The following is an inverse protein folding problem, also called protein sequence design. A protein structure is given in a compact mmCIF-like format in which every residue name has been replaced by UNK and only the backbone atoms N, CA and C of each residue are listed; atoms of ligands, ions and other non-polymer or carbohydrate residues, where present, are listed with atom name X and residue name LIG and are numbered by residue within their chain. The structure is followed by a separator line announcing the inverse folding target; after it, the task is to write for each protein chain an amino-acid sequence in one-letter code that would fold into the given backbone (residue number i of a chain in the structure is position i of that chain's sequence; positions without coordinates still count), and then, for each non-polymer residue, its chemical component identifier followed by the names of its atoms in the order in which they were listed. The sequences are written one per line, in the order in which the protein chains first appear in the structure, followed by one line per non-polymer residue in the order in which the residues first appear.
data_IF_261711359320
#
_entry.id   IF_261711359320
#
_cell.length_a   1.000
_cell.length_b   1.000
_cell.length_c   1.000
_cell.angle_alpha   90.00
_cell.angle_beta   90.00
_cell.angle_gamma   90.00
#
_symmetry.space_group_name_H-M   'P 1'
#
loop_
_entity.id
_entity.type
_entity.pdbx_description
1 polymer ?
#
# COMPACT_ATOMS: atom_id res chain seq x y z
N UNK A 1 8.29 11.10 26.84
CA UNK A 1 9.28 11.76 26.56
C UNK A 1 10.54 11.38 26.91
N UNK A 2 11.29 11.11 25.86
CA UNK A 2 12.88 10.79 26.60
C UNK A 2 13.79 11.94 26.80
N UNK A 3 13.54 12.88 26.53
CA UNK A 3 14.66 13.97 26.57
C UNK A 3 14.48 14.80 26.10
N UNK A 4 15.21 16.04 26.61
CA UNK A 4 15.39 17.48 25.58
C UNK A 4 16.57 17.48 24.54
N UNK A 5 16.27 18.55 23.51
CA UNK A 5 17.26 18.67 22.82
C UNK A 5 18.45 19.02 23.42
N UNK A 6 19.67 18.44 23.20
CA UNK A 6 20.92 18.99 24.03
C UNK A 6 21.20 20.54 23.27
N UNK A 7 22.01 21.10 23.92
CA UNK A 7 22.35 22.25 23.41
C UNK A 7 23.68 22.39 22.21
N UNK A 8 24.08 21.31 22.28
CA UNK A 8 25.22 21.17 20.81
C UNK A 8 24.22 20.64 19.36
N UNK A 9 22.93 19.83 20.05
CA UNK A 9 22.29 19.69 18.90
C UNK A 9 21.34 21.02 17.98
N UNK A 10 20.88 21.63 19.02
CA UNK A 10 20.30 22.66 19.22
C UNK A 10 20.93 24.18 18.13
N UNK A 11 22.26 23.98 18.57
CA UNK A 11 23.60 24.68 18.13
C UNK A 11 23.26 24.65 16.11
N UNK A 12 23.49 23.05 15.95
CA UNK A 12 23.87 22.38 14.65
C UNK A 12 22.68 22.64 14.29
N UNK A 13 21.17 22.02 14.41
CA UNK A 13 20.11 22.03 13.66
C UNK A 13 19.01 23.30 13.72
N UNK A 14 19.55 24.42 14.92
CA UNK A 14 18.26 25.25 14.98
C UNK A 14 16.98 25.24 15.35
N UNK A 15 16.97 23.79 15.95
CA UNK A 15 15.85 24.18 16.64
C UNK A 15 16.00 24.76 18.36
N UNK A 16 15.35 24.58 19.22
CA UNK A 16 15.51 25.52 20.88
C UNK A 16 15.97 24.15 21.21
N UNK A 17 17.19 24.74 22.28
CA UNK A 17 17.47 23.85 23.53
C UNK A 17 16.38 23.28 24.62
N UNK A 18 16.21 22.05 25.15
CA UNK A 18 15.01 21.17 25.71
C UNK A 18 13.90 21.42 25.01
N UNK A 19 13.71 21.35 23.85
CA UNK A 19 12.78 20.98 22.53
C UNK A 19 12.54 19.23 22.90
N UNK A 20 11.06 19.18 23.64
CA UNK A 20 10.56 17.48 23.74
C UNK A 20 11.49 16.27 22.92
N UNK A 21 12.06 15.30 23.09
CA UNK A 21 12.08 14.35 22.32
C UNK A 21 11.12 13.14 22.74
N UNK A 22 10.58 12.79 21.89
CA UNK A 22 9.92 11.26 22.07
C UNK A 22 10.25 9.93 21.76
N UNK A 23 9.73 9.29 22.26
CA UNK A 23 9.99 8.10 21.92
C UNK A 23 9.96 7.70 20.49
N UNK A 24 10.71 6.86 19.32
CA UNK A 24 10.61 6.28 18.32
C UNK A 24 9.17 5.68 18.36
N UNK A 25 8.63 5.71 17.02
CA UNK A 25 6.99 4.78 16.53
C UNK A 25 7.79 3.74 15.11
N UNK A 26 7.55 2.93 14.83
CA UNK A 26 7.75 2.24 13.70
C UNK A 26 7.39 2.91 12.69
N UNK A 27 8.17 3.08 11.39
CA UNK A 27 7.79 3.73 10.32
C UNK A 27 6.38 3.21 9.75
N UNK A 28 6.15 1.81 9.76
CA UNK A 28 4.78 1.21 9.26
C UNK A 28 3.62 1.48 10.35
N UNK A 29 3.74 1.38 11.45
CA UNK A 29 2.51 1.94 12.39
C UNK A 29 2.49 3.60 12.08
N UNK A 30 3.42 4.23 11.96
CA UNK A 30 3.55 5.52 11.69
C UNK A 30 2.34 6.13 10.21
N UNK A 31 2.80 5.04 9.32
CA UNK A 31 2.24 4.94 8.10
C UNK A 31 0.67 5.00 8.57
N UNK A 32 0.39 3.85 9.06
CA UNK A 32 -1.14 3.68 9.23
C UNK A 32 -2.03 4.70 9.82
N UNK A 33 -1.20 5.10 10.53
CA UNK A 33 -1.94 6.62 11.68
C UNK A 33 -1.71 7.56 10.72
N UNK A 34 -0.56 8.14 10.11
CA UNK A 34 -0.58 9.06 9.19
C UNK A 34 -1.73 9.10 7.99
N UNK A 35 -2.23 8.00 7.31
CA UNK A 35 -3.21 7.77 6.51
C UNK A 35 -4.37 7.75 7.20
N UNK A 36 -4.56 8.12 8.33
CA UNK A 36 -5.52 7.73 9.32
C UNK A 36 -6.81 6.83 9.70
N UNK A 37 -6.01 5.30 9.64
CA UNK A 37 -6.83 4.63 9.65
C UNK A 37 -6.06 4.24 11.34
N UNK A 38 -6.87 5.09 12.10
CA UNK A 38 -7.09 4.75 13.71
C UNK A 38 -8.32 3.91 14.15
N UNK A 39 -9.05 4.00 13.90
CA UNK A 39 -10.53 3.02 13.90
C UNK A 39 -9.90 1.63 14.24
N UNK A 40 -10.94 1.22 14.82
CA UNK A 40 -9.93 -0.69 15.52
C UNK A 40 -10.74 -1.44 14.37
N UNK A 41 -9.88 -2.22 13.79
CA UNK A 41 -10.16 -2.92 12.56
C UNK A 41 -10.20 -2.26 11.19
N UNK A 42 -10.09 -0.92 11.03
CA UNK A 42 -9.53 -0.11 9.80
C UNK A 42 -8.86 -0.63 9.24
N UNK A 43 -9.00 -0.83 7.82
CA UNK A 43 -7.30 -1.14 7.07
C UNK A 43 -6.51 -0.55 6.54
N UNK A 44 -5.50 -0.27 6.75
CA UNK A 44 -4.68 1.07 6.00
C UNK A 44 -3.61 -0.12 5.24
N UNK A 45 -4.23 0.14 3.33
CA UNK A 45 -3.58 -0.31 2.83
C UNK A 45 -2.57 1.03 1.89
N UNK A 46 -0.96 0.25 2.21
CA UNK A 46 -0.22 1.04 1.76
C UNK A 46 0.89 0.87 0.26
N UNK A 47 0.71 1.20 -0.68
CA UNK A 47 1.13 0.74 -2.20
C UNK A 47 2.43 1.40 -2.34
N UNK A 48 3.59 1.40 -1.58
CA UNK A 48 4.69 1.78 -1.60
C UNK A 48 5.77 0.55 -2.46
N UNK A 49 7.01 0.76 -2.04
CA UNK A 49 7.64 -0.46 -2.17
C UNK A 49 7.11 -1.82 -1.98
N UNK A 50 7.18 -1.72 -0.42
CA UNK A 50 6.16 -2.72 0.01
C UNK A 50 4.94 -3.18 -0.35
N UNK A 51 4.06 -4.47 -0.14
CA UNK A 51 2.63 -4.29 -0.06
C UNK A 51 2.37 -4.66 1.18
N UNK A 52 1.77 -3.49 2.14
CA UNK A 52 1.69 -3.50 3.46
C UNK A 52 -0.02 -3.35 3.40
N UNK A 53 -0.15 -4.53 4.42
CA UNK A 53 -2.38 -4.32 4.67
C UNK A 53 -1.82 -4.52 6.47
N UNK A 54 -2.68 -3.46 6.99
CA UNK A 54 -2.70 -3.74 8.44
C UNK A 54 -3.89 -2.77 8.73
N UNK A 55 -3.68 -3.22 10.08
CA UNK A 55 -5.51 -2.32 10.81
C UNK A 55 -5.00 -2.83 12.68
N UNK A 56 -5.46 -1.63 13.15
CA UNK A 56 -5.38 -2.32 15.20
C UNK A 56 -6.39 -2.37 15.29
N UNK A 57 -6.46 -3.31 16.51
CA UNK A 57 -7.35 -4.19 17.27
C UNK A 57 -6.90 -3.86 18.74
N UNK A 58 -7.89 -4.85 19.24
CA UNK A 58 -7.66 -4.16 21.33
C UNK A 58 -6.95 -5.63 21.74
N UNK A 59 -6.98 -6.61 20.92
CA UNK A 59 -6.14 -7.70 21.05
C UNK A 59 -5.27 -8.35 20.12
N UNK A 60 -4.51 -8.71 20.54
CA UNK A 60 -3.15 -9.28 19.67
C UNK A 60 -3.25 -10.65 18.95
N UNK A 61 -3.28 -10.27 17.37
CA UNK A 61 -3.52 -11.91 17.00
C UNK A 61 -2.16 -12.69 17.22
N UNK A 62 -2.20 -13.76 17.50
CA UNK A 62 -0.51 -14.64 17.51
C UNK A 62 -1.34 -15.96 16.91
N UNK A 63 -0.92 -15.98 15.66
CA UNK A 63 -0.58 -17.48 14.73
C UNK A 63 0.76 -16.76 14.02
N UNK A 64 1.20 -18.48 13.59
CA UNK A 64 2.87 -18.61 13.18
C UNK A 64 3.12 -18.02 11.62
N UNK A 65 1.60 -18.11 11.38
CA UNK A 65 1.15 -17.76 9.65
C UNK A 65 1.45 -16.26 9.77
N UNK A 66 0.61 -15.05 9.87
CA UNK A 66 0.56 -13.79 9.99
C UNK A 66 2.31 -13.24 10.04
N UNK A 67 2.22 -12.38 9.08
CA UNK A 67 3.29 -11.43 8.97
C UNK A 67 3.79 -11.02 10.23
N UNK A 68 3.06 -10.19 10.86
CA UNK A 68 3.28 -9.60 12.36
C UNK A 68 2.71 -8.91 13.06
N UNK A 69 2.28 -9.43 14.66
CA UNK A 69 1.66 -8.39 15.36
C UNK A 69 2.58 -7.85 16.46
N UNK A 70 2.83 -6.19 16.98
CA UNK A 70 3.27 -5.15 17.16
C UNK A 70 2.26 -4.75 17.96
N UNK A 71 2.79 -4.15 19.14
CA UNK A 71 2.69 -3.17 20.10
C UNK A 71 2.00 -1.67 19.08
N UNK A 72 0.69 -1.14 18.85
CA UNK A 72 0.77 0.05 18.49
C UNK A 72 1.06 1.43 19.90
N UNK A 73 1.12 2.21 19.15
CA UNK A 73 1.79 3.86 19.83
C UNK A 73 0.79 4.01 20.55
N UNK A 74 -0.40 3.74 20.94
CA UNK A 74 -1.29 4.30 20.99
C UNK A 74 -1.90 3.59 21.93
N UNK A 75 -3.32 4.06 22.79
CA UNK A 75 -4.78 3.69 23.49
C UNK A 75 -4.51 1.76 23.55
N UNK A 76 -3.52 1.07 24.48
CA UNK A 76 -2.96 -0.21 24.62
C UNK A 76 -3.69 -1.19 23.29
N UNK A 77 -3.18 -0.74 21.70
CA UNK A 77 -3.38 -1.35 20.77
C UNK A 77 -2.54 -2.60 20.01
N UNK A 78 -2.65 -3.41 19.71
CA UNK A 78 -2.36 -3.74 18.28
C UNK A 78 -2.03 -3.75 17.24
N UNK A 79 -0.94 -3.39 16.39
CA UNK A 79 -0.74 -3.80 14.80
C UNK A 79 -0.71 -4.84 14.58
N UNK A 80 -2.35 -5.64 13.31
CA UNK A 80 -2.26 -6.80 12.85
C UNK A 80 -1.21 -6.25 11.15
N UNK A 81 -0.62 -7.32 10.99
CA UNK A 81 -0.05 -6.52 9.24
C UNK A 81 0.72 -7.99 9.09
N UNK A 82 0.44 -7.65 7.39
CA UNK A 82 0.09 -8.84 6.20
C UNK A 82 0.75 -8.31 5.15
N UNK A 83 2.49 -8.38 4.97
CA UNK A 83 3.04 -7.40 4.22
C UNK A 83 3.77 -8.78 3.03
N UNK A 84 4.42 -7.89 1.80
CA UNK A 84 5.35 -8.48 1.30
C UNK A 84 5.65 -7.76 0.51
N UNK A 85 7.31 -7.76 0.09
CA UNK A 85 8.29 -6.73 -0.15
C UNK A 85 8.42 -6.17 -1.81
N UNK A 86 7.13 -6.06 -2.08
CA UNK A 86 7.00 -5.78 -3.49
C UNK A 86 5.53 -5.47 -3.89
N UNK A 87 4.96 -4.17 -4.07
CA UNK A 87 3.91 -3.61 -4.45
C UNK A 87 4.12 -2.93 -5.85
N UNK A 88 3.98 -1.53 -5.78
CA UNK A 88 4.03 -0.57 -6.97
C UNK A 88 4.95 -0.35 -7.73
N UNK A 89 6.14 -0.64 -7.01
CA UNK A 89 7.66 -0.61 -7.26
C UNK A 89 7.81 -1.59 -8.14
N UNK A 90 7.01 -2.65 -8.55
CA UNK A 90 6.93 -3.76 -9.77
C UNK A 90 6.74 -2.84 -11.17
N UNK A 91 6.12 -1.74 -10.84
CA UNK A 91 6.07 -0.77 -12.32
C UNK A 91 6.98 0.26 -12.00
N UNK A 92 7.10 0.63 -10.99
CA UNK A 92 8.82 1.46 -11.23
C UNK A 92 9.54 0.98 -11.80
N UNK A 93 9.59 -0.25 -11.26
CA UNK A 93 10.84 -1.41 -11.75
C UNK A 93 10.53 -1.21 -13.52
N UNK A 94 9.51 -1.61 -14.12
CA UNK A 94 9.47 -2.10 -15.22
C UNK A 94 10.16 -0.63 -16.11
N UNK A 95 9.05 0.55 -15.72
CA UNK A 95 9.57 2.15 -16.06
C UNK A 95 10.76 2.21 -16.25
N UNK A 96 11.79 2.37 -14.92
CA UNK A 96 12.76 2.61 -14.88
C UNK A 96 14.04 1.59 -15.15
N UNK A 97 13.73 0.24 -15.57
CA UNK A 97 14.86 -0.40 -15.94
C UNK A 97 14.68 -1.52 -17.02
N UNK A 98 13.66 -0.96 -17.64
CA UNK A 98 13.47 -1.52 -18.93
C UNK A 98 12.76 -1.07 -19.64
N UNK A 99 11.66 -0.20 -19.45
CA UNK A 99 11.02 1.08 -20.60
C UNK A 99 12.15 2.26 -21.10
N UNK A 100 12.44 2.86 -19.69
CA UNK A 100 13.30 4.12 -20.48
C UNK A 100 14.73 3.47 -20.69
N UNK A 101 15.14 2.65 -20.47
CA UNK A 101 16.27 1.71 -21.31
C UNK A 101 15.92 1.56 -22.58
N UNK A 102 15.28 1.08 -22.89
CA UNK A 102 14.81 0.57 -24.47
C UNK A 102 15.59 1.73 -25.38
N UNK A 103 16.27 1.19 -26.76
CA UNK A 103 16.85 2.47 -27.19
C UNK A 103 15.52 3.03 -28.33
N UNK A 104 14.88 3.88 -28.95
CA UNK A 104 13.95 4.26 -28.89
C UNK A 104 12.43 4.54 -28.23
N UNK A 105 12.59 4.15 -27.05
CA UNK A 105 11.29 4.66 -26.09
C UNK A 105 11.96 6.02 -25.64
N UNK A 106 12.84 5.90 -25.61
CA UNK A 106 13.58 7.65 -24.87
C UNK A 106 13.23 8.99 -25.20
N UNK A 107 12.06 8.80 -26.55
CA UNK A 107 12.23 10.05 -27.66
C UNK A 107 10.76 10.86 -27.43
N UNK A 108 10.29 9.75 -27.10
CA UNK A 108 9.02 10.57 -26.02
C UNK A 108 8.66 11.65 -24.91
N UNK A 109 9.70 12.54 -25.14
CA UNK A 109 9.83 13.23 -23.66
C UNK A 109 9.55 13.98 -23.68
N UNK A 110 8.25 14.64 -24.02
CA UNK A 110 7.06 15.26 -23.61
C UNK A 110 5.70 14.64 -22.46
N UNK A 111 5.61 13.44 -22.83
CA UNK A 111 4.69 12.57 -21.84
C UNK A 111 5.42 12.13 -20.44
N UNK A 112 4.61 11.89 -19.17
CA UNK A 112 5.43 10.90 -18.27
C UNK A 112 4.71 9.46 -18.34
N UNK A 113 5.81 8.99 -18.41
CA UNK A 113 5.95 7.42 -18.82
C UNK A 113 5.16 6.55 -17.87
N UNK A 114 4.37 7.16 -16.94
CA UNK A 114 3.29 6.50 -15.55
C UNK A 114 2.15 6.91 -16.40
N UNK A 115 2.05 7.68 -16.78
CA UNK A 115 0.67 8.40 -17.45
C UNK A 115 0.16 7.25 -18.64
N UNK A 116 1.10 7.55 -19.53
CA UNK A 116 1.76 6.72 -20.68
C UNK A 116 1.25 5.08 -20.79
N UNK A 117 1.59 4.64 -19.66
CA UNK A 117 1.65 3.44 -18.85
C UNK A 117 -0.03 3.13 -18.73
N UNK A 118 -0.31 4.40 -17.64
CA UNK A 118 -2.36 4.47 -17.01
C UNK A 118 -2.82 4.53 -18.34
N UNK A 119 -2.73 5.25 -19.81
CA UNK A 119 -3.14 5.41 -20.62
C UNK A 119 -3.59 4.12 -21.55
N UNK A 120 -2.71 3.19 -21.54
CA UNK A 120 -2.24 1.95 -22.24
C UNK A 120 -3.01 1.35 -21.60
N UNK A 121 -2.98 1.20 -20.55
CA UNK A 121 -4.17 0.13 -19.55
C UNK A 121 -5.53 0.27 -19.65
N UNK A 122 -5.48 1.74 -19.11
CA UNK A 122 -7.40 1.87 -19.13
C UNK A 122 -7.51 2.84 -20.21
N UNK A 123 -7.35 2.97 -21.42
CA UNK A 123 -7.76 3.68 -22.68
C UNK A 123 -9.80 2.70 -23.03
N UNK A 124 -9.62 1.65 -22.20
CA UNK A 124 -10.54 0.48 -22.71
C UNK A 124 -10.42 -0.22 -24.24
N UNK A 125 -9.33 -0.09 -24.53
CA UNK A 125 -9.14 -1.07 -25.83
C UNK A 125 -8.48 -2.84 -25.33
N UNK A 126 -7.74 -2.82 -23.87
CA UNK A 126 -7.04 -3.95 -23.55
C UNK A 126 -8.26 -5.19 -22.63
N UNK A 127 -7.96 -5.82 -23.79
CA UNK A 127 -8.94 -7.15 -23.47
C UNK A 127 -8.06 -7.88 -22.44
N UNK A 128 -8.51 -8.37 -21.08
CA UNK A 128 -7.88 -8.91 -19.89
C UNK A 128 -8.00 -10.65 -20.60
N UNK A 129 -6.86 -11.27 -20.90
CA UNK A 129 -6.48 -12.16 -21.08
C UNK A 129 -5.42 -13.02 -20.00
N UNK A 130 -5.56 -14.37 -20.71
CA UNK A 130 -4.55 -15.62 -19.55
C UNK A 130 -3.38 -15.30 -18.84
N UNK A 131 -2.95 -14.31 -19.65
CA UNK A 131 -1.36 -13.61 -18.76
C UNK A 131 -1.59 -12.96 -17.78
N UNK A 132 -0.82 -13.69 -16.80
CA UNK A 132 -0.46 -13.12 -15.27
C UNK A 132 0.81 -12.60 -14.82
N UNK A 133 1.12 -11.76 -13.53
CA UNK A 133 2.19 -11.32 -13.64
C UNK A 133 2.18 -11.20 -12.20
N UNK A 134 3.28 -11.75 -11.30
CA UNK A 134 3.75 -12.53 -9.98
C UNK A 134 4.33 -10.89 -9.43
N UNK A 135 4.13 -10.28 -8.55
CA UNK A 135 4.84 -8.48 -8.33
C UNK A 135 5.90 -9.47 -7.13
N UNK A 136 7.16 -10.30 -7.49
CA UNK A 136 7.43 -10.56 -6.29
C UNK A 136 9.25 -10.45 -6.85
N UNK A 137 9.22 -9.35 -7.50
CA UNK A 137 10.99 -8.74 -7.52
C UNK A 137 11.83 -8.85 -6.57
N UNK A 138 11.35 -8.82 -5.64
CA UNK A 138 12.19 -8.88 -4.05
C UNK A 138 11.55 -9.75 -2.93
N UNK A 139 11.23 -10.62 -3.63
CA UNK A 139 10.52 -11.99 -2.78
C UNK A 139 9.40 -11.80 -2.59
N UNK A 140 8.51 -12.53 -1.81
CA UNK A 140 7.35 -12.66 -1.23
C UNK A 140 7.42 -13.78 -0.05
N UNK A 141 6.49 -12.94 1.30
CA UNK A 141 6.59 -13.46 2.27
C UNK A 141 5.36 -14.56 2.56
N UNK A 142 4.45 -14.84 1.58
CA UNK A 142 3.33 -15.75 1.35
C UNK A 142 3.92 -16.85 0.61
N UNK A 143 5.11 -16.88 -0.64
CA UNK A 143 5.26 -17.60 -1.32
C UNK A 143 6.91 -17.15 -1.33
N UNK A 144 7.93 -18.15 -0.85
CA UNK A 144 8.73 -17.62 -0.19
C UNK A 144 9.80 -18.22 -1.63
N UNK A 145 9.68 -19.22 -2.07
CA UNK A 145 9.92 -19.45 -3.45
C UNK A 145 9.74 -18.86 -4.79
N UNK A 146 8.98 -18.30 -4.85
CA UNK A 146 7.91 -17.27 -6.36
C UNK A 146 8.77 -15.99 -6.45
N UNK A 147 9.40 -16.15 -7.55
CA UNK A 147 9.99 -15.06 -8.27
C UNK A 147 9.01 -13.85 -9.36
N UNK A 148 9.60 -12.18 -9.34
CA UNK A 148 8.81 -11.67 -9.91
C UNK A 148 8.55 -12.30 -11.49
N UNK A 149 7.63 -12.11 -12.02
CA UNK A 149 7.63 -12.44 -13.56
C UNK A 149 6.22 -12.63 -14.28
N UNK A 150 6.31 -12.84 -15.57
CA UNK A 150 4.84 -13.18 -16.24
C UNK A 150 4.80 -14.44 -16.38
N UNK A 151 3.67 -14.80 -16.53
CA UNK A 151 2.87 -16.48 -16.67
C UNK A 151 2.15 -16.74 -18.26
N UNK A 152 1.93 -17.91 -18.02
CA UNK A 152 0.75 -17.80 -19.49
C UNK A 152 0.90 -16.79 -20.64
N UNK A 153 1.92 -16.59 -20.99
CA UNK A 153 2.46 -15.79 -21.81
C UNK A 153 2.29 -16.43 -23.43
N UNK A 154 1.19 -16.04 -23.98
CA UNK A 154 1.08 -16.30 -25.41
C UNK A 154 1.52 -15.57 -26.35
N UNK A 155 1.72 -16.07 -27.81
CA UNK A 155 1.74 -15.17 -29.12
C UNK A 155 1.01 -14.05 -29.33
N UNK A 156 0.21 -14.11 -28.55
CA UNK A 156 -0.82 -12.93 -28.99
C UNK A 156 -0.87 -11.58 -27.65
N UNK A 157 0.10 -11.81 -26.94
CA UNK A 157 0.26 -11.07 -25.95
C UNK A 157 1.11 -10.13 -26.44
N UNK A 158 0.92 -8.79 -26.25
CA UNK A 158 1.71 -7.19 -26.24
C UNK A 158 2.02 -7.14 -25.07
N UNK A 159 2.48 -5.44 -25.23
CA UNK A 159 2.57 -4.45 -24.32
C UNK A 159 1.48 -4.18 -23.45
N UNK A 160 0.45 -4.14 -23.53
CA UNK A 160 -1.03 -3.97 -23.60
C UNK A 160 -1.42 -4.71 -22.11
N UNK A 161 -0.93 -5.33 -22.54
CA UNK A 161 -1.18 -7.18 -21.55
C UNK A 161 -0.68 -7.39 -20.49
N UNK A 162 -0.01 -7.11 -21.10
CA UNK A 162 2.13 -7.13 -20.10
C UNK A 162 1.53 -6.19 -18.94
N UNK A 163 1.48 -5.10 -19.33
CA UNK A 163 1.12 -4.31 -18.57
C UNK A 163 -0.18 -4.06 -17.56
N UNK A 164 -1.27 -4.46 -18.46
CA UNK A 164 -2.51 -4.71 -17.46
C UNK A 164 -2.11 -6.20 -16.22
N UNK A 165 -1.29 -7.01 -16.83
CA UNK A 165 -1.53 -8.15 -15.73
C UNK A 165 -0.44 -7.23 -15.14
N UNK A 166 0.57 -6.96 -14.81
CA UNK A 166 1.18 -5.99 -13.55
C UNK A 166 0.52 -5.17 -13.09
N UNK A 167 -0.47 -4.27 -13.06
CA UNK A 167 -1.16 -3.39 -12.78
C UNK A 167 -2.21 -4.71 -11.61
N UNK A 168 -2.95 -5.27 -12.22
CA UNK A 168 -3.93 -6.87 -11.89
C UNK A 168 -2.43 -7.59 -10.54
N UNK A 169 -1.59 -7.85 -11.11
CA UNK A 169 -0.64 -8.87 -9.84
C UNK A 169 -0.56 -8.31 -8.83
N UNK A 170 -0.04 -6.81 -8.85
CA UNK A 170 0.05 -6.42 -7.49
C UNK A 170 -1.55 -6.02 -7.06
N UNK A 171 -2.08 -5.77 -7.23
CA UNK A 171 -3.52 -5.68 -6.60
C UNK A 171 -4.21 -6.95 -6.09
N UNK A 172 -3.55 -7.92 -6.81
CA UNK A 172 -3.94 -8.96 -6.26
C UNK A 172 -3.01 -9.57 -5.23
N UNK A 173 -1.92 -9.27 -5.43
CA UNK A 173 -1.06 -9.52 -4.05
C UNK A 173 -1.67 -9.11 -2.67
N UNK A 174 -2.13 -7.88 -2.87
CA UNK A 174 -2.76 -7.09 -1.74
C UNK A 174 -4.13 -7.82 -1.32
N UNK A 175 -5.03 -7.90 -2.16
CA UNK A 175 -5.84 -9.11 -2.20
C UNK A 175 -6.00 -10.04 -1.21
N UNK A 176 -4.40 -10.78 -1.50
CA UNK A 176 -3.98 -11.98 -0.58
C UNK A 176 -4.12 -11.95 0.52
N UNK A 177 -3.20 -10.56 0.77
CA UNK A 177 -2.59 -10.28 2.10
C UNK A 177 -4.34 -9.81 2.98
N UNK A 178 -5.02 -9.36 2.32
CA UNK A 178 -6.64 -8.81 2.78
C UNK A 178 -7.09 -9.78 2.95
N UNK A 179 -7.22 -11.04 2.60
CA UNK A 179 -8.30 -11.75 2.63
C UNK A 179 -7.44 -13.07 4.05
N UNK A 180 -6.37 -12.51 4.23
CA UNK A 180 -6.16 -13.41 5.48
C UNK A 180 -6.44 -12.37 6.68
N UNK A 181 -6.35 -11.27 6.26
CA UNK A 181 -6.35 -10.48 7.14
C UNK A 181 -7.87 -10.59 7.85
N UNK A 182 -8.82 -10.31 6.84
CA UNK A 182 -10.27 -10.91 6.62
C UNK A 182 -10.47 -12.24 7.65
N UNK A 183 -9.70 -13.12 7.56
CA UNK A 183 -9.50 -14.45 8.74
C UNK A 183 -9.60 -14.14 10.62
N UNK A 184 -9.13 -12.91 10.27
CA UNK A 184 -8.87 -12.50 12.06
C UNK A 184 -9.69 -11.65 12.51
N UNK A 185 -10.43 -10.99 11.64
CA UNK A 185 -11.23 -9.81 11.90
C UNK A 185 -12.36 -9.47 10.75
N UNK A 186 -13.42 -9.15 11.08
CA UNK A 186 -14.72 -7.93 10.48
C UNK A 186 -13.90 -6.50 10.32
N UNK A 187 -13.40 -6.43 8.93
CA UNK A 187 -12.77 -5.66 8.57
C UNK A 187 -13.77 -4.14 8.52
N UNK A 188 -12.98 -2.71 8.72
CA UNK A 188 -14.15 -1.76 8.71
C UNK A 188 -13.95 -0.99 7.75
N UNK A 189 -15.00 -0.46 6.98
CA UNK A 189 -14.80 -0.07 6.09
C UNK A 189 -15.31 1.39 5.54
N UNK A 190 -14.77 2.19 5.02
CA UNK A 190 -14.06 2.16 3.99
C UNK A 190 -12.71 1.99 4.52
N UNK A 191 -11.43 0.84 3.70
CA UNK A 191 -10.58 1.00 4.04
C UNK A 191 -9.32 2.13 3.35
N UNK A 192 -8.40 2.71 4.42
CA UNK A 192 -7.79 3.39 4.05
C UNK A 192 -6.66 3.81 2.86
N UNK A 193 -6.24 3.90 2.02
CA UNK A 193 -5.05 3.50 0.68
C UNK A 193 -4.44 4.95 0.31
N UNK A 194 -3.06 4.57 0.64
CA UNK A 194 -1.87 5.22 0.24
C UNK A 194 -0.94 5.08 -0.87
N UNK A 195 0.18 5.72 -1.26
CA UNK A 195 1.22 5.14 -1.92
C UNK A 195 1.41 5.33 -3.48
N UNK A 196 2.07 4.87 -4.08
CA UNK A 196 2.03 4.84 -5.44
C UNK A 196 0.92 5.01 -6.52
N UNK A 197 -0.01 3.90 -5.95
CA UNK A 197 -1.17 3.83 -6.71
C UNK A 197 -2.26 4.78 -6.30
N UNK A 198 -2.27 5.40 -5.51
CA UNK A 198 -3.54 6.47 -5.24
C UNK A 198 -2.79 7.79 -6.46
N UNK A 199 -1.81 7.71 -7.55
CA UNK A 199 -1.10 8.75 -8.08
C UNK A 199 -2.49 8.15 -10.08
N UNK A 200 -2.99 7.21 -9.73
CA UNK A 200 -3.17 6.84 -11.25
C UNK A 200 -4.99 6.10 -10.49
N UNK A 201 -5.91 7.15 -10.39
CA UNK A 201 -7.57 7.18 -9.98
C UNK A 201 -7.87 6.09 -10.85
N UNK A 202 -7.75 5.18 -12.08
CA UNK A 202 -7.86 4.24 -12.35
C UNK A 202 -7.39 2.86 -12.01
N UNK A 203 -6.21 2.87 -11.16
CA UNK A 203 -5.68 2.09 -11.16
C UNK A 203 -5.77 1.79 -9.25
N UNK A 204 -6.39 2.90 -8.64
CA UNK A 204 -6.86 2.80 -7.37
C UNK A 204 -8.38 2.30 -7.11
N UNK A 205 -9.00 2.49 -8.61
CA UNK A 205 -10.20 1.83 -8.55
C UNK A 205 -10.39 0.43 -8.86
N UNK A 206 -9.42 -0.05 -10.30
CA UNK A 206 -9.00 -1.30 -9.68
C UNK A 206 -8.65 -2.18 -9.02
N UNK A 207 -8.11 -1.36 -7.81
CA UNK A 207 -7.82 -1.83 -6.36
C UNK A 207 -9.09 -2.20 -5.26
N UNK A 208 -10.01 -0.95 -5.79
CA UNK A 208 -11.01 -1.47 -4.51
C UNK A 208 -11.71 -2.58 -5.47
N UNK A 209 -12.19 -2.61 -6.65
CA UNK A 209 -12.31 -3.88 -7.90
C UNK A 209 -12.25 -4.92 -7.11
N UNK A 210 -11.01 -5.03 -7.10
CA UNK A 210 -10.16 -6.49 -6.64
C UNK A 210 -10.32 -6.81 -5.12
N UNK A 211 -9.99 -6.06 -4.60
CA UNK A 211 -10.21 -5.80 -3.19
C UNK A 211 -11.49 -6.43 -2.65
N UNK A 212 -12.41 -6.16 -3.64
CA UNK A 212 -13.68 -6.08 -3.13
C UNK A 212 -14.04 -5.31 -1.60
N UNK A 213 -13.56 -4.37 -2.00
CA UNK A 213 -13.53 -2.88 -0.85
C UNK A 213 -13.91 -1.60 -0.83
N UNK A 214 -14.60 -1.22 -0.42
CA UNK A 214 -14.43 0.00 -0.59
C UNK A 214 -13.46 1.03 -0.12
N UNK A 215 -12.54 2.20 -0.73
CA UNK A 215 -10.91 2.69 -0.12
C UNK A 215 -11.65 4.37 -0.22
N UNK A 216 -10.78 4.74 0.50
CA UNK A 216 -10.83 6.18 0.29
C UNK A 216 -9.75 6.81 0.31
N UNK A 217 -8.78 7.19 -0.03
CA UNK A 217 -7.75 7.96 -0.60
C UNK A 217 -7.59 8.92 0.00
N UNK A 218 -5.69 9.22 0.64
CA UNK A 218 -5.50 10.37 1.60
C UNK A 218 -4.54 11.35 1.17
N UNK A 219 -4.73 12.22 1.31
CA UNK A 219 -3.76 13.49 0.95
C UNK A 219 -2.71 13.59 1.86
N UNK A 220 -1.74 12.43 2.14
CA UNK A 220 -0.67 12.27 2.84
C UNK A 220 0.57 11.23 2.20
N UNK A 221 0.91 12.32 1.19
CA UNK A 221 1.94 11.72 0.30
C UNK A 221 3.65 11.02 1.06
N UNK A 222 4.03 11.49 2.28
CA UNK A 222 4.12 11.25 3.46
C UNK A 222 3.76 10.87 4.50
N UNK A 223 2.97 10.05 4.53
CA UNK A 223 2.30 9.18 5.57
C UNK A 223 2.42 8.93 7.04
N UNK A 224 3.74 8.50 6.26
CA UNK A 224 4.73 7.91 7.91
C UNK A 224 5.28 8.97 8.69
N UNK A 225 5.62 10.36 7.85
CA UNK A 225 6.40 11.70 8.70
C UNK A 225 5.11 12.37 9.16
N UNK A 226 3.47 11.59 8.38
CA UNK A 226 2.54 12.52 9.56
C UNK A 226 2.30 12.20 10.41
N UNK A 227 1.97 10.59 10.55
CA UNK A 227 1.82 9.92 11.62
C UNK A 227 2.95 10.03 12.75
N UNK A 228 3.92 10.16 12.48
CA UNK A 228 5.31 10.24 13.74
C UNK A 228 4.60 11.83 14.07
N UNK A 229 4.44 12.62 12.88
CA UNK A 229 4.14 14.00 13.66
C UNK A 229 2.84 14.06 14.64
N UNK A 230 1.63 13.09 14.40
CA UNK A 230 0.62 13.28 15.01
C UNK A 230 0.64 12.66 16.17
N UNK A 231 1.53 11.65 16.34
CA UNK A 231 2.18 11.08 17.73
C UNK A 231 2.76 11.72 18.65
N UNK A 232 3.82 12.36 18.27
CA UNK A 232 4.28 13.58 19.00
C UNK A 232 3.96 15.02 18.99
N UNK A 233 2.72 15.24 18.66
CA UNK A 233 1.64 16.05 18.81
C UNK A 233 1.01 15.99 20.22
N UNK A 234 0.61 14.63 20.29
CA UNK A 234 0.07 13.82 21.68
C UNK A 234 0.58 13.92 22.63
N UNK A 235 1.91 13.48 22.40
CA UNK A 235 3.05 13.42 23.23
C UNK A 235 3.62 14.86 23.85
N UNK A 236 2.90 15.45 23.38
CA UNK A 236 3.57 17.34 23.75
C UNK A 236 1.54 18.15 24.46
N UNK A 237 1.05 17.20 24.25
CA UNK A 237 -0.14 17.37 24.69
C UNK A 237 -0.95 18.49 23.92
N UNK A 238 -0.79 19.02 22.25
CA UNK A 238 -1.30 19.64 21.59
C UNK A 238 -2.44 18.83 21.45
N UNK A 239 -2.78 17.80 21.39
CA UNK A 239 -3.94 16.80 21.56
C UNK A 239 -4.16 15.89 22.36
N UNK A 240 -5.36 15.34 22.56
CA UNK A 240 -5.83 14.69 23.70
C UNK A 240 -5.64 12.83 23.58
N UNK A 241 -5.39 12.67 22.35
CA UNK A 241 -5.60 11.39 21.69
C UNK A 241 -5.08 10.95 20.06
N UNK A 242 -4.50 10.19 20.17
CA UNK A 242 -3.89 9.99 18.42
C UNK A 242 -5.59 9.95 17.69
N UNK A 243 -6.24 9.21 18.05
CA UNK A 243 -7.59 9.68 17.07
C UNK A 243 -7.85 11.12 16.25
N UNK A 244 -8.12 11.94 17.65
CA UNK A 244 -8.56 13.53 17.84
C UNK A 244 -7.40 13.87 16.90
N UNK A 245 -5.87 13.90 17.17
CA UNK A 245 -4.65 14.23 16.04
C UNK A 245 -5.10 13.74 14.70
N UNK A 246 -5.45 12.44 14.73
CA UNK A 246 -4.95 12.28 13.52
C UNK A 246 -6.58 12.78 12.58
N UNK A 247 -7.85 12.69 13.34
CA UNK A 247 -9.19 13.06 12.33
C UNK A 247 -8.91 14.75 12.50
N UNK A 248 -8.12 15.49 12.93
CA UNK A 248 -7.76 16.81 12.18
C UNK A 248 -6.62 17.06 11.29
N UNK A 249 -5.55 16.76 11.36
CA UNK A 249 -4.18 16.44 10.85
C UNK A 249 -4.11 15.64 9.63
N UNK A 250 -5.29 14.36 9.13
CA UNK A 250 -5.35 13.78 7.92
C UNK A 250 -6.32 14.60 7.08
N UNK A 251 -6.35 14.62 6.00
CA UNK A 251 -6.97 15.18 4.94
C UNK A 251 -8.09 13.90 4.03
N UNK A 252 -9.32 13.57 4.47
CA UNK A 252 -9.45 12.38 3.92
C UNK A 252 -10.11 12.76 2.15
N UNK A 253 -9.62 12.16 1.31
CA UNK A 253 -9.73 12.27 -0.25
C UNK A 253 -10.87 11.75 -0.59
N UNK A 254 -11.10 11.26 -2.08
CA UNK A 254 -12.08 10.60 -2.55
C UNK A 254 -12.64 9.10 -1.73
N UNK A 255 -14.07 8.69 -1.50
CA UNK A 255 -14.38 7.58 -1.43
C UNK A 255 -14.94 6.66 -2.59
N UNK A 256 -13.67 5.60 -3.12
CA UNK A 256 -13.62 4.62 -4.34
C UNK A 256 -14.54 3.68 -3.91
N UNK A 257 -15.44 3.24 -4.64
CA UNK A 257 -16.57 1.82 -4.68
C UNK A 257 -16.36 0.72 -5.16
N UNK A 258 -16.09 -0.46 -5.21
CA UNK A 258 -15.89 -1.65 -6.10
C UNK A 258 -17.23 -1.38 -7.28
N UNK A 259 -17.15 -1.85 -8.43
CA UNK A 259 -17.76 -1.69 -9.65
C UNK A 259 -18.21 -3.32 -9.32
N UNK A 260 -19.22 -3.62 -8.94
CA UNK A 260 -20.47 -4.70 -8.80
C UNK A 260 -20.28 -5.23 -10.25
N UNK A 261 -20.30 -4.72 -11.58
CA UNK A 261 -20.33 -5.00 -12.84
C UNK A 261 -18.77 -6.17 -12.98
N UNK A 262 -17.90 -5.61 -12.34
CA UNK A 262 -16.33 -5.94 -12.49
C UNK A 262 -16.22 -7.58 -11.36
N UNK A 263 -16.98 -7.26 -10.23
CA UNK A 263 -16.96 -8.33 -9.39
C UNK A 263 -16.22 -9.89 -9.97
N UNK A 264 -17.52 -10.17 -10.68
CA UNK A 264 -17.32 -11.46 -11.36
C UNK A 264 -15.73 -11.89 -12.10
N UNK A 265 -15.79 -10.67 -12.72
CA UNK A 265 -14.12 -10.72 -13.65
C UNK A 265 -13.40 -11.02 -12.45
N UNK A 266 -13.16 -9.88 -11.91
CA UNK A 266 -11.75 -10.54 -10.87
C UNK A 266 -12.01 -11.10 -10.19
N UNK A 267 -13.14 -12.10 -9.43
CA UNK A 267 -12.41 -12.83 -8.75
C UNK A 267 -12.30 -14.24 -9.68
N UNK A 268 -12.67 -14.41 -10.80
CA UNK A 268 -12.45 -15.26 -11.64
C UNK A 268 -10.81 -15.20 -11.94
N UNK A 269 -10.13 -14.25 -12.22
CA UNK A 269 -8.79 -14.01 -12.69
C UNK A 269 -8.16 -14.39 -12.10
N UNK A 270 -8.53 -13.92 -10.21
CA UNK A 270 -7.47 -13.70 -9.28
C UNK A 270 -7.86 -15.42 -8.62
N UNK A 271 -8.51 -15.96 -8.83
CA UNK A 271 -8.49 -17.73 -8.70
C UNK A 271 -7.13 -18.09 -9.48
N UNK A 272 -7.48 -17.80 -10.93
CA UNK A 272 -6.58 -18.37 -11.70
C UNK A 272 -5.18 -17.89 -11.80
N UNK A 273 -4.90 -16.64 -10.93
CA UNK A 273 -3.42 -16.45 -10.76
C UNK A 273 -2.86 -16.59 -9.30
N UNK A 274 -4.17 -16.69 -8.60
CA UNK A 274 -3.83 -17.73 -7.26
C UNK A 274 -3.26 -19.04 -7.24
N UNK A 275 -4.15 -20.02 -8.31
CA UNK A 275 -3.85 -21.06 -8.20
C UNK A 275 -2.38 -21.29 -8.94
N UNK A 276 -2.16 -20.47 -9.88
CA UNK A 276 -0.51 -20.85 -10.02
C UNK A 276 0.77 -20.09 -9.50
N UNK A 277 0.35 -19.52 -8.58
CA UNK A 277 1.20 -18.71 -7.42
C UNK A 277 1.49 -19.83 -6.43
N UNK A 278 -0.06 -20.54 -6.11
CA UNK A 278 0.39 -21.21 -4.84
C UNK A 278 1.23 -22.84 -4.84
N UNK A 279 1.64 -22.82 -6.62
CA UNK A 279 2.61 -23.83 -7.01
C UNK A 279 3.85 -23.37 -6.53
N UNK A 280 4.45 -22.22 -6.15
CA UNK A 280 5.86 -21.96 -5.95
C UNK A 280 5.86 -21.75 -4.33
#
# INVERSE_FOLDING_TARGET
VVGGVLKEVADYTGLKEGTPVFGGISDISASAIGCGAVEDYQPAIITGTWSINEFFAPEPVVDPDLFMTSLAPFDDRYLIMEASPTSAASLDWLVNRVLKRTPGFAQAESQDVYEWCNDIVFSGDVEPRDVGFMPYLYGSNLHPNALGGWFSLSNADGLEQLLYSLYEGVAFSHREHVQRLRGYADLLSPARITGGVTNSAPWTQMFADVLALPLETVNAPQSGILGAVIVAAVGAGVYPSVREAASTMVTGGEEIRPDGQREGLFQKRYAAWKETVDRF
#
